data_IF_644397232350
#
_entry.id   IF_644397232350
#
_cell.length_a   1.000
_cell.length_b   1.000
_cell.length_c   1.000
_cell.angle_alpha   90.00
_cell.angle_beta   90.00
_cell.angle_gamma   90.00
#
_symmetry.space_group_name_H-M   'P 1'
#
loop_
_entity.id
_entity.type
_entity.pdbx_description
1 polymer ?
#
# COMPACT_ATOMS: atom_id res chain seq x y z
N UNK A 1 3.03 4.55 -15.70
CA UNK A 1 2.78 3.23 -15.36
C UNK A 1 3.94 2.52 -15.54
N UNK A 2 5.04 2.11 -14.19
CA UNK A 2 5.88 1.39 -14.19
C UNK A 2 5.07 0.09 -14.24
N UNK A 3 6.19 -0.71 -14.65
CA UNK A 3 5.94 -1.90 -14.16
C UNK A 3 5.77 -2.90 -12.99
N UNK A 4 5.13 -3.61 -12.81
CA UNK A 4 4.45 -4.07 -11.53
C UNK A 4 5.74 -4.68 -11.10
N UNK A 5 6.09 -5.74 -11.97
CA UNK A 5 7.57 -6.45 -11.33
C UNK A 5 8.79 -5.67 -11.39
N UNK A 6 9.32 -4.29 -11.76
CA UNK A 6 9.97 -3.31 -11.13
C UNK A 6 9.23 -2.95 -10.22
N UNK A 7 8.20 -2.63 -9.65
CA UNK A 7 8.09 -2.15 -8.58
C UNK A 7 7.98 -3.11 -7.32
N UNK A 8 7.81 -4.36 -7.41
CA UNK A 8 8.24 -5.29 -6.70
C UNK A 8 9.62 -5.44 -6.38
N UNK A 9 10.58 -5.32 -7.11
CA UNK A 9 12.07 -5.03 -6.87
C UNK A 9 12.69 -4.07 -6.36
N UNK A 10 12.03 -2.49 -6.16
CA UNK A 10 12.35 -1.76 -5.96
C UNK A 10 11.25 -1.79 -3.89
N UNK A 11 10.54 -2.21 -4.03
CA UNK A 11 10.26 -2.63 -2.40
C UNK A 11 10.94 -4.18 -1.79
N UNK A 12 11.90 -4.62 -2.75
CA UNK A 12 12.19 -5.65 -1.96
C UNK A 12 13.48 -5.30 -1.03
N UNK A 13 14.18 -3.98 -1.38
CA UNK A 13 15.27 -3.74 -0.93
C UNK A 13 15.03 -3.40 0.89
N UNK A 14 14.09 -3.15 1.42
CA UNK A 14 13.94 -3.31 3.01
C UNK A 14 13.88 -4.60 2.99
N UNK A 15 12.80 -5.67 1.98
CA UNK A 15 12.54 -7.30 2.75
C UNK A 15 13.75 -7.89 2.17
N UNK A 16 14.21 -7.41 1.70
CA UNK A 16 16.33 -8.36 1.45
C UNK A 16 17.07 -8.74 2.87
N UNK A 17 16.50 -7.91 4.18
CA UNK A 17 16.50 -8.90 5.45
C UNK A 17 15.66 -9.76 5.80
N UNK A 18 14.64 -10.17 5.31
CA UNK A 18 13.99 -11.67 5.60
C UNK A 18 14.34 -12.57 5.21
N UNK A 19 14.98 -12.94 5.90
CA UNK A 19 16.37 -14.65 5.64
C UNK A 19 15.40 -15.84 6.04
N UNK A 20 14.20 -16.01 5.98
CA UNK A 20 13.04 -17.04 6.01
C UNK A 20 12.90 -17.79 4.92
N UNK A 21 12.29 -19.09 5.09
CA UNK A 21 12.25 -19.81 3.84
C UNK A 21 10.97 -19.60 3.45
N UNK A 22 9.84 -19.36 4.27
CA UNK A 22 8.39 -19.28 4.05
C UNK A 22 7.92 -17.72 5.14
N UNK A 23 7.25 -16.83 4.22
CA UNK A 23 7.27 -15.49 4.67
C UNK A 23 5.81 -15.49 4.45
N UNK A 24 4.83 -14.29 5.39
CA UNK A 24 3.45 -14.33 5.25
C UNK A 24 3.75 -12.72 4.68
N UNK A 25 2.93 -12.43 4.19
CA UNK A 25 2.99 -11.05 3.45
C UNK A 25 1.44 -10.46 3.85
N UNK A 26 1.25 -9.08 3.80
CA UNK A 26 -0.16 -8.15 3.78
C UNK A 26 0.48 -7.33 2.69
N UNK A 27 -0.60 -7.16 1.63
CA UNK A 27 -0.34 -6.19 0.53
C UNK A 27 -1.78 -5.41 0.83
N UNK A 28 -1.62 -4.42 1.95
CA UNK A 28 -2.67 -3.37 2.58
C UNK A 28 -3.06 -2.18 1.53
N UNK A 29 -4.01 -2.23 1.04
CA UNK A 29 -4.89 -1.10 -0.21
C UNK A 29 -4.87 -2.11 -1.47
N UNK A 30 -4.81 -3.14 -1.58
CA UNK A 30 -4.58 -4.27 -2.64
C UNK A 30 -4.79 -3.47 -3.64
N UNK A 31 -6.16 -2.78 -3.79
CA UNK A 31 -6.79 -2.58 -5.25
C UNK A 31 -7.43 -3.56 -6.11
N UNK A 32 -7.00 -3.92 -7.00
CA UNK A 32 -7.27 -4.69 -8.22
C UNK A 32 -6.26 -6.04 -8.19
N UNK A 33 -5.70 -5.69 -7.01
CA UNK A 33 -4.36 -7.25 -6.56
C UNK A 33 -3.08 -6.98 -7.60
N UNK A 34 -2.61 -6.03 -8.74
CA UNK A 34 -1.85 -5.93 -9.23
C UNK A 34 -0.82 -6.42 -8.78
N UNK A 35 0.25 -5.63 -7.52
CA UNK A 35 0.85 -5.84 -6.95
C UNK A 35 0.98 -7.44 -6.10
N UNK A 36 0.24 -8.17 -5.13
CA UNK A 36 -0.43 -9.00 -4.69
C UNK A 36 0.31 -10.05 -5.85
N UNK A 37 -0.40 -10.06 -7.02
CA UNK A 37 -0.40 -11.01 -7.95
C UNK A 37 1.44 -11.03 -8.42
N UNK A 38 2.18 -10.06 -8.59
CA UNK A 38 3.45 -10.04 -8.86
C UNK A 38 3.87 -10.74 -7.76
N UNK A 39 3.93 -10.27 -6.14
CA UNK A 39 4.30 -10.64 -4.95
C UNK A 39 4.05 -12.38 -5.44
N UNK A 40 3.01 -12.54 -5.55
CA UNK A 40 3.14 -14.17 -5.74
C UNK A 40 3.97 -14.42 -6.84
N UNK A 41 4.19 -13.57 -8.24
CA UNK A 41 5.38 -14.60 -8.81
C UNK A 41 6.79 -14.70 -8.50
N UNK A 42 7.30 -13.55 -7.26
CA UNK A 42 8.57 -13.43 -6.73
C UNK A 42 8.75 -14.15 -5.44
N UNK A 43 7.69 -14.48 -5.19
CA UNK A 43 7.56 -15.74 -3.77
C UNK A 43 6.83 -16.47 -4.00
N UNK A 44 7.07 -17.52 -4.44
CA UNK A 44 5.93 -19.03 -4.92
C UNK A 44 5.71 -19.95 -3.72
N UNK A 45 6.19 -19.62 -2.46
CA UNK A 45 6.36 -20.02 -1.09
C UNK A 45 5.48 -19.33 -0.22
N UNK A 46 5.15 -18.26 -0.34
CA UNK A 46 4.65 -17.45 0.84
C UNK A 46 3.27 -17.56 0.74
N UNK A 47 2.80 -16.75 2.22
CA UNK A 47 1.43 -16.81 1.59
C UNK A 47 1.15 -15.59 1.62
N UNK A 48 -0.18 -14.98 0.94
CA UNK A 48 -0.42 -13.51 0.69
C UNK A 48 -1.32 -12.93 0.65
N UNK A 49 -1.62 -12.12 1.36
CA UNK A 49 -3.05 -11.43 1.57
C UNK A 49 -3.27 -10.12 1.35
N UNK A 50 -4.10 -9.75 -0.21
CA UNK A 50 -4.07 -8.33 -0.39
C UNK A 50 -5.61 -7.91 0.12
N UNK A 51 -5.10 -7.43 0.68
CA UNK A 51 -6.79 -6.33 1.31
C UNK A 51 -6.96 -4.73 0.87
N UNK A 52 -8.35 -4.85 0.63
CA UNK A 52 -8.68 -3.58 0.10
C UNK A 52 -10.26 -3.48 0.73
N UNK A 53 -10.91 -2.02 1.30
CA UNK A 53 -12.13 -2.01 1.66
C UNK A 53 -13.02 -1.99 0.39
N UNK A 54 -12.70 -1.62 -0.68
CA UNK A 54 -13.66 -2.30 -1.84
C UNK A 54 -13.86 -3.54 -2.62
N UNK A 55 -15.20 -3.53 -2.35
CA UNK A 55 -15.52 -4.84 -2.83
C UNK A 55 -15.18 -4.97 -3.77
N UNK A 56 -15.60 -4.09 -4.68
CA UNK A 56 -15.48 -4.03 -6.32
C UNK A 56 -14.13 -4.41 -6.55
N UNK A 57 -13.00 -4.06 -5.81
CA UNK A 57 -11.66 -3.94 -6.21
C UNK A 57 -11.22 -5.54 -5.57
N UNK A 58 -11.49 -5.74 -5.00
CA UNK A 58 -11.48 -7.16 -4.16
C UNK A 58 -11.72 -8.33 -5.01
N UNK A 59 -13.04 -8.07 -5.59
CA UNK A 59 -13.71 -8.82 -6.59
C UNK A 59 -12.98 -8.91 -7.79
N UNK A 60 -12.53 -7.85 -8.82
CA UNK A 60 -11.82 -7.87 -9.77
C UNK A 60 -10.34 -8.67 -9.55
N UNK A 61 -9.77 -8.33 -8.31
CA UNK A 61 -8.89 -8.93 -7.93
C UNK A 61 -8.73 -10.35 -7.96
N UNK A 62 -9.80 -10.98 -7.27
CA UNK A 62 -9.80 -12.54 -7.06
C UNK A 62 -10.30 -12.78 -8.64
N UNK A 63 -10.92 -12.13 -9.40
CA UNK A 63 -11.09 -12.78 -10.90
C UNK A 63 -9.74 -12.76 -11.96
N UNK A 64 -9.27 -11.38 -11.74
CA UNK A 64 -7.87 -11.41 -12.39
C UNK A 64 -6.68 -12.32 -11.74
N UNK A 65 -6.48 -12.96 -10.44
CA UNK A 65 -6.03 -13.99 -9.71
C UNK A 65 -6.19 -15.51 -10.55
N UNK A 66 -7.86 -15.27 -10.93
CA UNK A 66 -8.09 -16.84 -11.74
C UNK A 66 -7.99 -16.60 -12.94
N UNK A 67 -7.41 -15.67 -13.66
CA UNK A 67 -7.61 -15.77 -14.96
C UNK A 67 -6.51 -15.98 -15.28
N UNK A 68 -5.18 -15.57 -14.14
CA UNK A 68 -3.97 -15.82 -14.29
C UNK A 68 -3.34 -17.01 -14.00
N UNK A 69 -4.29 -18.17 -13.32
CA UNK A 69 -3.49 -19.48 -12.16
C UNK A 69 -3.24 -19.36 -11.48
N UNK A 70 -3.06 -17.95 -10.51
CA UNK A 70 -2.61 -17.74 -9.39
C UNK A 70 -3.30 -18.73 -8.55
N UNK A 71 -3.01 -19.37 -7.48
CA UNK A 71 -3.03 -19.93 -6.46
C UNK A 71 -2.19 -19.09 -5.32
N UNK A 72 -2.43 -19.80 -4.13
CA UNK A 72 -2.18 -19.16 -2.79
C UNK A 72 -1.84 -18.12 -2.09
N UNK A 73 -3.05 -17.34 -2.96
CA UNK A 73 -3.04 -15.49 -2.60
C UNK A 73 -4.69 -15.61 -2.30
N UNK A 74 -4.87 -14.80 -1.09
CA UNK A 74 -6.11 -14.53 -0.08
C UNK A 74 -6.38 -13.08 -0.86
N UNK A 75 -7.71 -12.95 -1.00
CA UNK A 75 -8.04 -11.29 -1.42
C UNK A 75 -9.29 -10.85 -0.55
N UNK A 76 -9.71 -10.09 0.54
CA UNK A 76 -10.20 -10.13 1.82
C UNK A 76 -10.53 -8.35 1.64
N UNK A 77 -12.00 -8.21 1.90
CA UNK A 77 -12.19 -7.46 2.15
C UNK A 77 -11.80 -6.77 3.82
N UNK A 78 -11.38 -5.71 4.07
CA UNK A 78 -10.90 -5.20 5.45
C UNK A 78 -11.10 -3.76 5.40
N UNK A 79 -11.37 -3.22 6.78
CA UNK A 79 -10.98 -1.62 6.52
C UNK A 79 -9.18 -1.69 7.82
N UNK A 80 -8.77 -1.09 6.58
CA UNK A 80 -6.94 -1.29 7.18
C UNK A 80 -7.16 -0.19 8.53
N UNK A 81 -8.12 0.50 9.17
CA UNK A 81 -8.07 1.15 10.53
C UNK A 81 -8.15 0.20 11.35
N UNK A 82 -9.15 -0.84 11.07
CA UNK A 82 -9.25 -2.12 12.00
C UNK A 82 -9.34 -3.42 11.16
N UNK A 83 -8.40 -4.43 10.96
CA UNK A 83 -7.94 -5.11 10.94
C UNK A 83 -8.05 -6.79 11.64
N UNK A 84 -8.49 -8.31 11.29
CA UNK A 84 -8.67 -8.98 11.94
C UNK A 84 -7.94 -9.17 13.39
N UNK A 85 -8.60 -9.03 14.41
CA UNK A 85 -8.38 -9.09 15.49
C UNK A 85 -7.00 -10.33 16.13
N UNK A 86 -7.21 -10.99 15.35
CA UNK A 86 -6.42 -12.48 15.54
C UNK A 86 -5.15 -12.50 14.20
N UNK A 87 -4.81 -11.31 13.81
CA UNK A 87 -4.14 -10.99 12.94
C UNK A 87 -2.73 -10.22 13.57
N UNK A 88 -2.26 -10.30 14.91
CA UNK A 88 -1.92 -9.55 15.93
C UNK A 88 -0.65 -10.74 15.60
N UNK A 89 0.54 -9.67 15.35
CA UNK A 89 1.64 -10.42 15.15
C UNK A 89 1.61 -11.69 13.88
N UNK A 90 1.23 -11.87 12.90
CA UNK A 90 1.00 -12.38 11.80
C UNK A 90 1.61 -12.18 10.47
N UNK A 91 2.18 -11.47 9.86
CA UNK A 91 2.62 -10.85 8.91
C UNK A 91 4.86 -10.88 9.17
N UNK A 92 5.09 -11.52 8.58
CA UNK A 92 6.57 -11.02 8.75
C UNK A 92 6.88 -9.41 7.33
N UNK A 93 6.25 -9.46 6.58
CA UNK A 93 6.02 -8.28 6.03
C UNK A 93 4.64 -7.66 5.56
N UNK A 94 4.86 -6.57 5.61
CA UNK A 94 3.59 -5.67 5.68
C UNK A 94 3.85 -4.36 4.10
N UNK A 95 3.08 -4.12 3.56
CA UNK A 95 2.96 -3.42 1.99
C UNK A 95 2.41 -2.88 2.22
N UNK A 96 2.58 -1.03 2.15
CA UNK A 96 1.65 0.06 1.39
C UNK A 96 2.41 0.76 0.42
N UNK A 97 1.54 0.08 -0.75
CA UNK A 97 2.02 0.91 -2.09
C UNK A 97 1.18 1.89 -2.65
N UNK A 98 1.40 2.86 -2.85
CA UNK A 98 0.48 4.05 -3.42
C UNK A 98 -0.97 4.51 -2.56
N UNK A 99 -0.35 4.15 -1.08
CA UNK A 99 -2.07 4.08 0.15
C UNK A 99 -1.71 5.15 1.02
N UNK A 100 -0.77 5.73 1.36
CA UNK A 100 -0.80 5.91 2.50
C UNK A 100 -1.30 7.55 2.84
N UNK A 101 -1.10 8.51 1.40
CA UNK A 101 -1.15 9.45 0.86
C UNK A 101 -3.31 9.24 1.30
N UNK A 102 -3.53 8.49 0.48
CA UNK A 102 -4.89 8.34 0.33
C UNK A 102 -6.00 8.09 1.57
N UNK A 103 -5.14 7.85 3.08
CA UNK A 103 -5.97 7.71 4.02
C UNK A 103 -6.27 8.80 4.57
N UNK A 104 -7.21 8.83 5.37
CA UNK A 104 -7.90 9.78 5.74
C UNK A 104 -7.45 9.70 7.46
N UNK A 105 -7.00 8.67 7.62
CA UNK A 105 -6.66 8.32 9.16
C UNK A 105 -5.68 7.26 9.32
N UNK A 106 -4.69 7.69 8.39
CA UNK A 106 -3.40 7.28 8.43
C UNK A 106 -2.16 6.55 10.06
N UNK A 107 -2.41 7.21 10.92
CA UNK A 107 -2.27 6.99 12.07
C UNK A 107 -3.00 5.70 12.95
N UNK A 108 -4.24 5.61 12.73
CA UNK A 108 -5.12 4.30 13.04
C UNK A 108 -4.15 3.25 12.15
N UNK A 109 -3.65 3.11 10.91
CA UNK A 109 -3.65 2.49 9.72
C UNK A 109 -2.45 2.20 10.35
N UNK A 110 -1.04 3.17 10.76
CA UNK A 110 -0.09 2.76 11.43
C UNK A 110 0.27 1.82 12.69
N UNK A 111 -0.84 2.06 13.24
CA UNK A 111 -0.98 1.40 14.58
C UNK A 111 -1.18 -0.35 14.37
N UNK A 112 -2.65 -0.18 13.23
CA UNK A 112 -2.77 -1.77 13.12
C UNK A 112 -1.93 -2.49 12.23
N UNK A 113 -0.78 -1.90 11.50
CA UNK A 113 0.65 -1.98 10.28
C UNK A 113 1.49 -2.65 12.06
N UNK A 114 1.72 -1.97 12.66
CA UNK A 114 2.43 -2.47 13.92
C UNK A 114 1.83 -3.50 14.23
N UNK A 115 0.78 -3.37 14.68
CA UNK A 115 0.32 -4.65 15.94
C UNK A 115 0.38 -6.11 14.95
N UNK A 116 -0.31 -6.06 13.40
CA UNK A 116 -0.13 -6.84 12.74
C UNK A 116 1.25 -7.74 12.08
N UNK A 117 2.03 -6.86 12.27
CA UNK A 117 3.55 -7.40 12.30
C UNK A 117 4.40 -8.11 13.31
N UNK A 118 4.82 -8.87 12.84
CA UNK A 118 5.61 -9.95 13.88
C UNK A 118 6.84 -8.98 14.64
N UNK A 119 6.96 -9.71 15.18
CA UNK A 119 8.69 -9.27 16.03
C UNK A 119 9.75 -9.24 15.21
N UNK A 120 10.41 -8.34 14.82
CA UNK A 120 11.54 -8.46 13.75
C UNK A 120 10.42 -8.43 12.42
N UNK A 121 9.48 -8.32 11.77
CA UNK A 121 8.90 -8.09 10.78
C UNK A 121 9.07 -6.74 9.96
N UNK A 122 9.07 -6.20 8.87
CA UNK A 122 8.99 -5.24 8.27
C UNK A 122 7.92 -4.61 7.77
N UNK A 123 7.70 -3.03 7.42
CA UNK A 123 6.85 -2.59 7.10
C UNK A 123 7.92 -1.88 5.49
N UNK A 124 6.79 -2.03 4.40
CA UNK A 124 7.68 -0.94 3.38
C UNK A 124 6.69 -0.46 2.94
N UNK A 125 6.60 0.91 2.93
CA UNK A 125 5.90 2.32 2.32
C UNK A 125 6.44 2.53 1.33
N UNK A 126 5.62 3.04 0.16
CA UNK A 126 5.61 3.60 -1.08
C UNK A 126 4.65 4.48 -1.73
N UNK A 127 5.04 5.72 -1.71
CA UNK A 127 4.33 6.86 -2.15
C UNK A 127 4.73 7.85 -3.20
N UNK A 128 4.41 8.79 -3.59
CA UNK A 128 4.62 9.62 -5.30
C UNK A 128 5.64 10.41 -3.98
N UNK A 129 7.05 10.60 -4.49
CA UNK A 129 8.31 11.71 -4.71
C UNK A 129 7.40 13.22 -4.74
N UNK A 130 6.78 13.59 -3.63
CA UNK A 130 6.41 15.31 -3.73
C UNK A 130 6.72 15.90 -2.49
N UNK A 131 7.17 17.14 -2.84
CA UNK A 131 7.35 17.82 -1.17
C UNK A 131 5.93 18.25 -0.24
N UNK A 132 6.31 18.03 0.95
CA UNK A 132 5.24 18.43 2.04
C UNK A 132 4.32 19.63 1.66
N UNK A 133 5.27 20.71 1.18
CA UNK A 133 4.86 21.91 1.13
C UNK A 133 4.16 22.38 -0.15
N UNK A 134 3.19 22.48 -0.77
CA UNK A 134 2.87 22.63 -2.44
C UNK A 134 3.51 23.92 -3.19
N UNK A 135 4.54 24.85 -2.46
CA UNK A 135 5.74 25.79 -2.77
C UNK A 135 6.19 25.13 -3.64
N UNK A 136 7.03 24.30 -2.64
CA UNK A 136 8.05 22.91 -3.09
C UNK A 136 8.27 22.55 -4.94
N UNK A 137 7.19 21.93 -5.06
CA UNK A 137 6.67 21.82 -6.56
C UNK A 137 6.85 22.46 -7.47
N UNK A 138 6.85 23.72 -7.35
CA UNK A 138 6.39 24.34 -8.39
C UNK A 138 7.50 24.37 -9.19
N UNK A 139 7.18 24.25 -10.46
CA UNK A 139 7.78 23.56 -11.57
C UNK A 139 8.60 22.42 -12.00
N UNK A 140 8.22 21.71 -10.86
CA UNK A 140 7.81 20.11 -11.08
C UNK A 140 6.32 19.82 -12.42
N UNK A 141 6.77 19.80 -13.80
CA UNK A 141 6.08 20.01 -14.77
C UNK A 141 4.71 18.31 -14.70
N UNK A 142 5.37 17.12 -13.61
CA UNK A 142 4.30 16.47 -13.49
C UNK A 142 3.18 16.81 -12.35
N UNK A 143 4.16 16.73 -10.98
CA UNK A 143 3.71 17.49 -9.83
C UNK A 143 2.57 18.49 -9.80
N UNK A 144 3.23 19.22 -10.66
CA UNK A 144 2.34 20.91 -10.24
C UNK A 144 1.20 20.51 -11.48
N UNK A 145 2.21 20.37 -12.82
CA UNK A 145 1.25 20.18 -13.96
C UNK A 145 -0.08 19.48 -14.09
N UNK A 146 0.06 18.23 -13.80
CA UNK A 146 -0.99 16.82 -13.83
C UNK A 146 -1.29 16.42 -12.36
N UNK A 147 -0.45 16.20 -11.54
CA UNK A 147 -0.54 15.77 -10.47
C UNK A 147 -1.72 16.02 -9.26
N UNK A 148 -1.51 17.14 -9.34
CA UNK A 148 -2.34 18.02 -8.34
C UNK A 148 -3.56 17.86 -9.06
N UNK A 149 -4.19 18.08 -10.39
CA UNK A 149 -5.15 18.25 -11.11
C UNK A 149 -6.14 16.46 -10.92
N UNK A 150 -5.19 15.59 -11.26
CA UNK A 150 -5.66 14.24 -10.87
C UNK A 150 -5.96 13.72 -9.93
N UNK A 151 -5.23 13.93 -8.76
CA UNK A 151 -5.39 14.09 -6.88
C UNK A 151 -6.64 14.88 -7.11
N UNK A 152 -7.03 15.79 -6.55
CA UNK A 152 -7.95 16.79 -7.13
C UNK A 152 -9.56 15.86 -7.15
N UNK A 153 -9.39 15.31 -8.07
CA UNK A 153 -10.78 13.96 -8.19
C UNK A 153 -10.71 12.97 -8.23
N UNK A 154 -9.34 12.47 -7.65
CA UNK A 154 -9.17 11.14 -6.94
C UNK A 154 -8.35 10.79 -5.34
N UNK A 155 -7.43 11.04 -5.19
CA UNK A 155 -6.60 10.87 -3.97
C UNK A 155 -6.84 12.05 -3.27
N UNK A 156 -7.34 13.03 -2.99
CA UNK A 156 -7.66 14.38 -2.23
C UNK A 156 -8.90 13.93 -1.95
N UNK A 157 -10.53 13.48 -2.54
CA UNK A 157 -11.39 13.22 -2.01
C UNK A 157 -11.53 12.36 -0.81
N UNK A 158 -10.37 11.01 -1.00
CA UNK A 158 -10.07 10.06 -0.67
C UNK A 158 -9.81 10.40 1.09
N UNK A 159 -8.82 11.10 1.05
CA UNK A 159 -7.62 11.70 2.18
C UNK A 159 -8.60 12.64 2.75
N UNK A 160 -9.83 13.68 2.55
CA UNK A 160 -10.31 14.38 3.31
C UNK A 160 -12.06 13.94 3.90
N UNK A 161 -12.34 12.13 3.44
CA UNK A 161 -13.56 12.08 3.15
C UNK A 161 -13.94 11.74 5.12
N UNK A 162 -13.35 12.23 5.99
CA UNK A 162 -13.85 12.67 7.53
C UNK A 162 -13.49 13.94 7.94
N UNK A 163 -14.23 14.27 8.87
CA UNK A 163 -13.85 15.70 9.64
C UNK A 163 -12.00 15.29 9.78
N UNK A 164 -11.43 16.36 9.74
CA UNK A 164 -10.30 16.09 10.07
C UNK A 164 -9.16 15.07 9.40
N UNK A 165 -9.24 14.67 8.40
CA UNK A 165 -9.01 14.08 7.21
C UNK A 165 -7.28 14.47 6.77
N UNK A 166 -6.45 13.46 6.74
CA UNK A 166 -5.25 14.37 6.39
C UNK A 166 -5.00 15.05 5.34
N UNK A 167 -5.46 15.20 4.20
CA UNK A 167 -5.52 15.47 3.07
C UNK A 167 -4.19 16.22 2.41
N UNK A 168 -3.45 14.88 2.20
CA UNK A 168 -2.16 15.00 1.85
C UNK A 168 -2.35 14.69 0.15
N UNK A 169 -3.27 14.29 -0.23
CA UNK A 169 -3.73 14.95 -1.79
C UNK A 169 -2.69 13.50 -2.68
N UNK A 170 -1.82 14.60 -3.76
CA UNK A 170 -0.71 13.60 -4.81
C UNK A 170 0.11 13.02 -3.71
N UNK A 171 0.52 13.39 -2.51
CA UNK A 171 1.16 12.42 -1.82
C UNK A 171 1.71 13.12 -0.61
N UNK A 172 1.94 12.45 0.82
CA UNK A 172 2.04 13.03 1.90
C UNK A 172 3.51 13.63 2.11
N UNK A 173 4.75 13.56 0.80
CA UNK A 173 5.11 14.55 1.41
C UNK A 173 6.55 14.31 1.84
N UNK A 174 8.12 14.28 1.15
CA UNK A 174 9.23 13.38 1.40
C UNK A 174 9.70 14.16 2.99
N UNK A 175 9.34 15.46 3.04
CA UNK A 175 10.00 16.09 4.42
C UNK A 175 9.23 15.26 5.39
N UNK A 176 7.47 14.65 5.36
CA UNK A 176 6.90 14.38 6.15
C UNK A 176 7.33 12.68 6.35
N UNK A 177 8.31 12.20 5.44
CA UNK A 177 8.30 10.87 5.39
C UNK A 177 9.56 10.63 6.73
N UNK A 178 10.27 11.62 6.15
CA UNK A 178 11.28 11.55 7.46
C UNK A 178 11.40 11.93 8.66
N UNK A 179 10.43 12.54 8.90
CA UNK A 179 9.98 12.84 9.96
C UNK A 179 9.20 11.99 11.07
N UNK A 180 8.86 10.84 10.51
CA UNK A 180 8.18 9.44 11.08
C UNK A 180 8.64 8.58 11.36
#
# INVERSE_FOLDING_TARGET
MSDTDTVVTQLLEPARKLTKSMVTILDLGSGAGCLTRALRRHFPDAEIYGVDYSEVATTKAIAAAKAEGIKNVKFLKEDATSLPADWKGKFDWVILYDLLHDLADHVSVMKEVNRVLKDGGVASITDPEVHSNHRDNVGDSYVAGVGYALSSVSCLPRSVAIEGGAGYGVGWGTENKKSF
#
